data_IF_717787777467
#
_entry.id   IF_717787777467
#
_cell.length_a   1.000
_cell.length_b   1.000
_cell.length_c   1.000
_cell.angle_alpha   90.00
_cell.angle_beta   90.00
_cell.angle_gamma   90.00
#
_symmetry.space_group_name_H-M   'P 1'
#
loop_
_entity.id
_entity.type
_entity.pdbx_description
1 polymer ?
#
# COMPACT_ATOMS: atom_id res chain seq x y z
N UNK A 1 -13.40 5.96 -6.12
CA UNK A 1 -12.98 7.57 -5.21
C UNK A 1 -11.38 7.45 -4.71
N UNK A 2 -10.79 8.83 -4.19
CA UNK A 2 -9.57 8.71 -3.96
C UNK A 2 -9.33 7.43 -2.66
N UNK A 3 -8.27 6.79 -2.93
CA UNK A 3 -8.15 5.94 -2.18
C UNK A 3 -8.76 4.03 -2.67
N UNK A 4 -9.50 3.82 -3.46
CA UNK A 4 -10.18 3.06 -4.22
C UNK A 4 -9.05 2.71 -5.21
N UNK A 5 -8.08 3.36 -5.99
CA UNK A 5 -7.35 3.23 -6.84
C UNK A 5 -6.24 2.86 -5.91
N UNK A 6 -5.18 1.92 -6.24
CA UNK A 6 -4.06 1.99 -5.33
C UNK A 6 -3.14 2.54 -6.39
N UNK A 7 -1.90 3.41 -5.63
CA UNK A 7 -1.00 4.21 -6.23
C UNK A 7 0.11 3.74 -7.07
N UNK A 8 0.19 4.20 -8.38
CA UNK A 8 0.99 3.44 -9.37
C UNK A 8 2.17 3.08 -8.73
N UNK A 9 3.36 3.89 -8.21
CA UNK A 9 4.53 3.95 -7.76
C UNK A 9 4.26 3.66 -5.93
N UNK A 10 4.06 2.50 -5.53
CA UNK A 10 3.81 2.15 -4.45
C UNK A 10 4.40 2.64 -3.31
N UNK A 11 5.83 2.64 -3.72
CA UNK A 11 7.02 3.05 -2.39
C UNK A 11 6.61 4.93 -2.60
N UNK A 12 6.01 5.48 -3.10
CA UNK A 12 5.62 6.43 -2.82
C UNK A 12 4.56 7.13 -2.19
N UNK A 13 3.76 5.85 -1.59
CA UNK A 13 2.26 6.17 -1.36
C UNK A 13 2.64 6.29 0.45
N UNK A 14 1.91 6.84 1.27
CA UNK A 14 2.17 7.27 2.67
C UNK A 14 1.12 7.07 3.13
N UNK A 15 0.43 6.01 4.42
CA UNK A 15 -0.48 5.34 4.74
C UNK A 15 -0.23 5.72 6.26
N UNK A 16 0.82 5.74 6.82
CA UNK A 16 1.15 5.93 8.21
C UNK A 16 0.42 7.83 8.33
N UNK A 17 -0.32 7.69 9.39
CA UNK A 17 -1.86 8.79 9.81
C UNK A 17 -0.34 9.92 10.42
N UNK A 18 0.52 9.69 11.38
CA UNK A 18 1.84 10.52 11.68
C UNK A 18 2.51 11.58 11.12
N UNK A 19 3.03 10.76 9.57
CA UNK A 19 3.69 11.12 8.24
C UNK A 19 2.35 11.74 7.49
N UNK A 20 1.36 11.78 7.64
CA UNK A 20 0.44 12.56 7.02
C UNK A 20 -0.03 13.53 7.57
N UNK A 21 0.34 13.34 8.72
CA UNK A 21 -0.10 15.13 10.33
C UNK A 21 1.49 15.77 10.03
N UNK A 22 2.38 15.19 9.62
CA UNK A 22 4.22 15.86 9.24
C UNK A 22 3.70 16.31 8.26
N UNK A 23 2.88 15.83 7.01
CA UNK A 23 2.79 16.29 5.25
C UNK A 23 2.36 17.42 5.76
N UNK A 24 0.80 17.61 6.10
CA UNK A 24 -0.51 18.89 6.81
C UNK A 24 0.26 19.70 7.62
N UNK A 25 1.76 19.61 8.05
CA UNK A 25 2.00 20.83 9.22
C UNK A 25 3.25 21.81 8.56
N UNK A 26 3.61 20.80 7.12
CA UNK A 26 4.51 21.98 6.72
C UNK A 26 3.67 22.31 5.24
N UNK A 27 2.57 22.00 4.96
CA UNK A 27 1.67 22.84 3.78
C UNK A 27 0.76 23.71 4.23
N UNK A 28 1.33 25.16 3.68
CA UNK A 28 0.03 25.79 4.40
C UNK A 28 -1.12 26.35 3.89
N UNK A 29 -1.59 25.82 2.46
CA UNK A 29 -2.42 26.32 2.14
C UNK A 29 -3.25 24.64 1.79
N UNK A 30 -4.55 24.35 1.76
CA UNK A 30 -5.30 23.52 0.91
C UNK A 30 -6.13 24.06 -0.40
N UNK A 31 -6.08 23.67 -0.94
CA UNK A 31 -6.97 23.78 -1.94
C UNK A 31 -8.51 23.09 -2.43
N UNK A 32 -9.32 23.57 -2.17
CA UNK A 32 -11.08 23.16 -2.03
C UNK A 32 -11.71 23.06 -3.15
N UNK A 33 -11.77 22.23 -4.01
CA UNK A 33 -12.49 21.69 -5.43
C UNK A 33 -13.77 21.55 -5.05
N UNK A 34 -14.86 22.27 -6.20
CA UNK A 34 -15.92 21.62 -5.63
C UNK A 34 -17.06 21.83 -6.93
N UNK A 35 -18.00 20.89 -7.33
CA UNK A 35 -18.83 20.92 -8.79
C UNK A 35 -18.97 22.36 -8.44
N UNK A 36 -19.24 22.97 -9.94
CA UNK A 36 -19.87 24.48 -10.34
C UNK A 36 -20.04 24.39 -11.79
N UNK A 37 -21.37 23.87 -12.07
CA UNK A 37 -21.57 23.57 -13.25
C UNK A 37 -20.73 23.16 -14.57
N UNK A 38 -20.22 23.35 -15.45
CA UNK A 38 -19.84 22.92 -16.20
C UNK A 38 -18.10 22.39 -15.78
N UNK A 39 -17.47 23.42 -14.96
CA UNK A 39 -16.05 23.45 -14.62
C UNK A 39 -16.09 23.24 -13.15
N UNK A 40 -15.13 22.67 -12.30
CA UNK A 40 -14.48 23.00 -11.28
C UNK A 40 -14.14 24.25 -10.60
N UNK A 41 -15.15 24.65 -9.67
CA UNK A 41 -14.66 25.54 -8.58
C UNK A 41 -13.62 25.75 -7.59
N UNK A 42 -12.41 25.88 -7.68
CA UNK A 42 -11.08 25.86 -7.23
C UNK A 42 -11.25 27.09 -6.08
N UNK A 43 -10.95 26.53 -4.73
CA UNK A 43 -10.47 28.28 -3.59
C UNK A 43 -9.33 27.62 -3.00
N UNK A 44 -7.63 28.24 -2.68
CA UNK A 44 -7.25 28.21 -1.92
C UNK A 44 -7.55 28.92 -0.49
N UNK A 45 -7.16 27.83 0.02
CA UNK A 45 -7.81 28.82 1.64
C UNK A 45 -6.54 28.21 3.31
N UNK A 46 -5.97 28.85 4.16
CA UNK A 46 -5.99 28.76 4.90
C UNK A 46 -6.17 27.75 5.63
N UNK A 47 -5.99 26.79 6.64
CA UNK A 47 -6.79 25.44 7.10
C UNK A 47 -5.90 25.41 8.65
N UNK A 48 -6.72 24.93 9.13
CA UNK A 48 -6.30 23.67 10.26
C UNK A 48 -6.57 22.60 10.43
N UNK A 49 -6.53 21.82 11.18
CA UNK A 49 -7.21 20.26 10.81
C UNK A 49 -6.74 19.33 12.42
N UNK A 50 -7.67 18.21 12.46
CA UNK A 50 -7.66 17.43 13.46
C UNK A 50 -7.49 15.81 12.72
N UNK A 51 -7.52 14.59 13.46
CA UNK A 51 -6.83 13.61 12.85
C UNK A 51 -7.95 13.12 13.92
N UNK A 52 -9.02 11.51 13.68
CA UNK A 52 -9.70 11.26 14.64
C UNK A 52 -9.23 9.88 14.56
N UNK A 53 -9.76 9.01 14.78
CA UNK A 53 -9.57 7.31 14.53
C UNK A 53 -10.01 6.94 12.97
N UNK A 54 -11.28 7.62 13.00
CA UNK A 54 -12.08 7.69 11.55
C UNK A 54 -11.89 8.59 10.68
N UNK A 55 -11.77 9.89 11.28
CA UNK A 55 -11.81 10.86 9.88
C UNK A 55 -10.17 12.08 10.20
N UNK A 56 -10.46 12.40 8.66
CA UNK A 56 -9.65 13.65 8.72
C UNK A 56 -10.55 14.85 8.56
N UNK A 57 -10.40 15.79 9.72
CA UNK A 57 -11.24 16.86 9.82
C UNK A 57 -10.48 18.08 9.65
N UNK A 58 -10.89 19.04 8.63
CA UNK A 58 -10.52 19.69 7.51
C UNK A 58 -11.14 21.49 7.89
N UNK A 59 -10.28 21.78 8.55
CA UNK A 59 -10.93 23.57 8.94
C UNK A 59 -10.78 24.86 8.31
N UNK A 60 -12.07 25.52 7.17
CA UNK A 60 -11.52 26.34 6.82
C UNK A 60 -12.50 27.67 7.39
N UNK A 61 -11.80 29.23 6.79
CA UNK A 61 -12.76 29.85 6.98
C UNK A 61 -12.96 30.48 5.74
N UNK A 62 -14.25 31.93 5.79
CA UNK A 62 -14.85 32.34 5.08
C UNK A 62 -15.92 33.50 5.24
N UNK A 63 -16.65 33.84 4.28
CA UNK A 63 -17.62 34.88 4.27
C UNK A 63 -19.19 33.75 4.62
N UNK A 64 -20.00 34.12 5.66
CA UNK A 64 -21.22 33.29 5.51
C UNK A 64 -21.93 33.64 4.31
N UNK A 65 -21.51 34.41 3.04
CA UNK A 65 -22.40 34.67 2.05
C UNK A 65 -21.50 34.54 0.68
N UNK A 66 -22.06 34.55 -0.13
CA UNK A 66 -21.29 34.49 -1.77
C UNK A 66 -21.17 33.60 -2.40
N UNK A 67 -20.56 33.12 -3.54
CA UNK A 67 -20.35 32.12 -4.60
C UNK A 67 -19.52 31.12 -3.66
N UNK A 68 -19.02 31.24 -3.46
CA UNK A 68 -18.46 30.18 -2.71
C UNK A 68 -19.11 28.79 -1.41
N UNK A 69 -19.63 30.03 -0.68
CA UNK A 69 -20.56 29.62 0.22
C UNK A 69 -21.81 28.56 -0.72
N UNK A 70 -22.27 29.30 -1.40
CA UNK A 70 -23.71 28.77 -2.02
C UNK A 70 -23.50 27.41 -2.70
N UNK A 71 -21.99 27.20 -3.74
CA UNK A 71 -21.94 26.08 -4.55
C UNK A 71 -21.65 25.26 -3.19
N UNK A 72 -20.83 25.54 -2.19
CA UNK A 72 -20.67 24.09 -0.92
C UNK A 72 -21.93 24.26 -0.22
N UNK A 73 -23.10 25.08 -0.34
CA UNK A 73 -24.50 24.79 0.25
C UNK A 73 -25.75 23.76 -1.30
N UNK A 74 -25.43 24.08 -2.53
CA UNK A 74 -25.90 23.27 -3.40
C UNK A 74 -25.13 21.79 -3.77
N UNK A 75 -24.14 21.71 -3.18
CA UNK A 75 -23.58 20.14 -3.45
C UNK A 75 -22.20 20.26 -2.37
N UNK A 76 -22.63 19.72 -1.14
CA UNK A 76 -21.29 19.61 -0.33
C UNK A 76 -20.46 18.71 -0.36
N UNK A 77 -20.16 17.87 -1.66
CA UNK A 77 -18.91 17.12 -1.69
C UNK A 77 -18.01 18.05 -2.49
N UNK A 78 -17.19 18.16 -1.12
CA UNK A 78 -15.88 18.57 -2.16
C UNK A 78 -14.09 18.05 -1.91
N UNK A 79 -13.41 18.29 -2.82
CA UNK A 79 -11.85 17.47 -3.07
C UNK A 79 -11.16 18.40 -2.43
N UNK A 80 -10.31 17.99 -2.10
CA UNK A 80 -9.21 18.93 -0.76
C UNK A 80 -7.46 18.65 -1.50
N UNK A 81 -6.77 19.34 -2.12
CA UNK A 81 -5.78 19.30 -2.15
C UNK A 81 -4.64 19.79 -1.82
N UNK A 82 -3.10 19.28 -0.68
CA UNK A 82 -2.45 20.09 0.13
C UNK A 82 -1.29 19.16 -0.96
N UNK A 83 -0.67 20.48 -1.02
CA UNK A 83 0.86 19.94 -2.23
C UNK A 83 2.04 20.93 -1.66
N UNK A 84 3.42 20.48 -1.50
CA UNK A 84 4.70 21.19 -1.64
C UNK A 84 5.78 20.45 -2.57
N UNK A 85 6.29 21.63 -3.16
CA UNK A 85 7.65 21.10 -4.01
C UNK A 85 9.16 22.02 -3.66
N UNK A 86 9.85 21.31 -3.89
CA UNK A 86 11.16 21.61 -3.72
C UNK A 86 12.28 21.26 -4.99
N UNK A 87 12.66 22.30 -5.21
CA UNK A 87 13.61 22.20 -6.66
C UNK A 87 14.66 22.50 -5.97
N UNK A 88 15.74 21.20 -5.99
CA UNK A 88 17.41 21.21 -5.82
C UNK A 88 18.31 21.22 -7.05
N UNK A 89 18.45 22.66 -7.45
CA UNK A 89 19.03 23.24 -9.12
C UNK A 89 20.57 22.87 -8.49
N UNK A 90 21.74 21.37 -9.31
CA UNK A 90 22.53 21.54 -9.11
C UNK A 90 23.20 20.60 -8.07
N UNK A 91 22.05 19.77 -7.46
CA UNK A 91 22.10 19.47 -5.93
C UNK A 91 21.23 18.26 -5.90
N UNK A 92 21.40 17.40 -6.68
CA UNK A 92 20.97 15.92 -6.46
C UNK A 92 20.44 16.07 -5.02
N UNK A 93 19.19 15.46 -4.26
CA UNK A 93 18.55 14.17 -3.54
C UNK A 93 18.59 13.34 -3.21
N UNK A 94 18.82 11.84 -3.27
CA UNK A 94 18.58 10.92 -3.70
C UNK A 94 18.60 10.47 -5.07
N UNK A 95 19.58 10.99 -5.40
CA UNK A 95 19.18 10.76 -7.17
C UNK A 95 18.54 11.73 -8.07
N UNK A 96 17.79 12.51 -7.31
CA UNK A 96 16.43 13.16 -8.13
C UNK A 96 16.74 15.12 -7.80
N UNK A 97 16.48 15.76 -8.95
CA UNK A 97 16.87 17.51 -8.90
C UNK A 97 15.53 18.07 -8.49
N UNK A 98 14.40 17.12 -7.74
CA UNK A 98 13.50 17.72 -7.10
C UNK A 98 12.54 16.70 -6.08
N UNK A 99 11.65 16.98 -5.57
CA UNK A 99 10.70 16.32 -4.32
C UNK A 99 9.62 16.54 -4.45
N UNK A 100 8.67 15.80 -3.80
CA UNK A 100 7.31 16.69 -3.91
C UNK A 100 6.84 16.42 -3.30
N UNK A 101 5.73 16.96 -2.29
CA UNK A 101 4.93 16.31 -1.39
C UNK A 101 3.35 16.64 -1.98
N UNK A 102 2.67 15.70 -1.24
CA UNK A 102 1.20 15.92 -1.24
C UNK A 102 0.23 14.90 -0.42
N UNK A 103 -1.01 15.67 0.11
CA UNK A 103 -1.96 15.13 0.77
C UNK A 103 -3.45 14.96 -0.10
N UNK A 104 -4.12 14.12 -0.87
CA UNK A 104 -5.40 14.46 -1.43
C UNK A 104 -6.23 13.87 0.06
N UNK A 105 -7.82 14.15 -0.56
CA UNK A 105 -8.70 14.15 0.52
C UNK A 105 -9.96 13.97 -0.28
N UNK A 106 -11.29 13.49 -0.23
CA UNK A 106 -12.16 13.64 -0.41
C UNK A 106 -13.50 13.90 0.65
N UNK A 107 -14.44 14.69 0.77
CA UNK A 107 -15.14 14.76 1.92
C UNK A 107 -16.30 15.80 1.74
N UNK A 108 -16.77 16.09 2.91
CA UNK A 108 -18.16 16.69 3.03
C UNK A 108 -17.77 17.81 4.07
N UNK A 109 -18.26 19.29 3.29
CA UNK A 109 -18.09 20.36 3.71
C UNK A 109 -19.30 20.67 4.77
N UNK A 110 -19.22 21.28 5.65
CA UNK A 110 -20.42 21.96 6.50
C UNK A 110 -20.21 22.62 7.20
N UNK A 111 -21.10 24.36 7.22
CA UNK A 111 -20.69 25.14 8.32
C UNK A 111 -20.74 24.06 9.68
N UNK A 112 -19.56 25.39 10.59
CA UNK A 112 -19.54 25.54 12.16
C UNK A 112 -20.53 26.72 12.79
N UNK A 113 -21.12 25.49 13.55
CA UNK A 113 -22.31 26.83 14.03
C UNK A 113 -21.98 26.97 15.49
N UNK A 114 -22.27 28.27 16.09
CA UNK A 114 -21.91 29.10 17.36
C UNK A 114 -23.18 28.74 18.46
N UNK A 115 -23.05 28.21 19.35
CA UNK A 115 -24.13 28.41 20.63
C UNK A 115 -24.67 27.21 20.98
N UNK A 116 -24.59 26.18 20.20
CA UNK A 116 -24.86 24.91 20.78
C UNK A 116 -24.25 24.27 22.11
N UNK A 117 -24.48 23.78 23.10
CA UNK A 117 -23.89 22.64 24.13
C UNK A 117 -22.63 22.04 22.73
N UNK A 118 -21.36 22.11 23.41
CA UNK A 118 -20.69 21.58 22.79
C UNK A 118 -19.99 21.78 21.65
N UNK A 119 -20.43 23.23 21.09
CA UNK A 119 -20.22 23.43 20.05
C UNK A 119 -18.68 24.44 19.74
N UNK A 120 -18.64 23.63 18.57
CA UNK A 120 -17.02 23.16 18.06
C UNK A 120 -16.67 24.60 17.15
N UNK A 121 -17.18 25.54 17.08
CA UNK A 121 -16.40 27.03 16.48
C UNK A 121 -15.02 27.09 17.14
N UNK A 122 -15.08 27.65 18.33
CA UNK A 122 -13.83 27.76 19.03
C UNK A 122 -12.41 26.93 18.65
N UNK A 123 -13.13 25.74 18.90
CA UNK A 123 -12.16 24.48 18.58
C UNK A 123 -11.66 24.57 17.13
N UNK A 124 -12.76 25.04 16.38
CA UNK A 124 -12.47 25.33 14.56
C UNK A 124 -11.27 26.51 14.65
N UNK A 125 -11.46 27.64 15.01
CA UNK A 125 -10.66 28.57 14.79
C UNK A 125 -9.64 28.03 15.90
N UNK A 126 -9.14 27.62 17.09
CA UNK A 126 -8.09 27.25 17.75
C UNK A 126 -7.42 26.39 16.59
N UNK A 127 -7.82 25.16 16.07
CA UNK A 127 -7.21 24.06 14.85
C UNK A 127 -6.39 25.35 14.11
N UNK A 128 -7.28 26.27 13.13
CA UNK A 128 -6.81 27.48 12.12
C UNK A 128 -5.67 27.73 12.50
N UNK A 129 -5.56 28.39 13.80
CA UNK A 129 -4.69 29.32 14.59
C UNK A 129 -3.42 28.98 14.94
N UNK A 130 -3.23 27.82 15.34
CA UNK A 130 -2.19 26.52 15.93
C UNK A 130 -1.82 26.37 14.24
N UNK A 131 -2.20 26.09 13.23
CA UNK A 131 -1.75 25.14 12.30
C UNK A 131 -0.39 26.31 11.18
N UNK A 132 -1.50 27.87 11.57
CA UNK A 132 -0.55 28.82 11.17
C UNK A 132 0.37 29.65 11.79
N UNK A 133 0.47 28.82 12.54
CA UNK A 133 2.03 29.60 13.56
C UNK A 133 1.34 30.85 14.18
N UNK A 134 -0.05 30.87 14.87
CA UNK A 134 -0.60 31.58 15.73
C UNK A 134 -0.49 31.01 17.45
N UNK A 135 -0.20 31.47 18.05
CA UNK A 135 -0.18 30.85 19.59
C UNK A 135 -1.69 30.86 20.06
N UNK A 136 -1.90 29.77 20.93
CA UNK A 136 -3.78 30.57 21.73
C UNK A 136 -3.49 31.09 22.45
N UNK A 137 -2.51 32.06 23.37
CA UNK A 137 -2.63 33.25 24.00
C UNK A 137 -2.40 34.73 23.17
N UNK A 138 -2.21 34.64 21.97
CA UNK A 138 -2.58 36.10 21.20
C UNK A 138 -3.84 35.84 20.82
N UNK A 139 -4.69 35.40 21.19
CA UNK A 139 -6.35 35.59 20.66
C UNK A 139 -7.49 34.97 21.19
N UNK A 140 -8.02 35.54 22.08
CA UNK A 140 -9.12 35.33 22.47
C UNK A 140 -10.18 34.50 21.07
N UNK A 141 -10.97 33.64 21.69
CA UNK A 141 -12.07 32.89 20.42
C UNK A 141 -12.92 33.52 20.17
N UNK A 142 -13.26 34.88 21.67
CA UNK A 142 -14.31 35.80 21.12
C UNK A 142 -14.26 36.44 20.13
N UNK A 143 -13.05 37.00 20.09
CA UNK A 143 -12.51 37.94 19.04
C UNK A 143 -12.55 37.73 18.06
N UNK A 144 -12.51 36.31 16.98
CA UNK A 144 -12.89 35.73 16.05
C UNK A 144 -14.01 35.19 15.80
N UNK A 145 -15.23 35.46 16.64
CA UNK A 145 -16.37 35.36 16.62
C UNK A 145 -17.39 35.84 15.56
N UNK A 146 -16.73 36.70 14.44
CA UNK A 146 -17.09 37.34 13.04
C UNK A 146 -16.71 36.58 11.69
N UNK A 147 -15.47 35.30 12.23
CA UNK A 147 -15.42 34.68 11.19
C UNK A 147 -16.57 33.06 10.80
N UNK A 148 -16.60 32.99 9.84
CA UNK A 148 -17.60 31.73 9.48
C UNK A 148 -16.70 30.50 9.38
N UNK A 149 -16.86 29.76 9.73
CA UNK A 149 -16.33 28.50 10.12
C UNK A 149 -16.68 27.02 9.54
N UNK A 150 -15.74 26.50 8.25
CA UNK A 150 -16.28 25.19 7.95
C UNK A 150 -15.15 24.16 8.39
N UNK A 151 -16.10 23.06 8.27
CA UNK A 151 -15.39 21.16 8.47
C UNK A 151 -16.06 20.93 7.43
N UNK A 152 -14.46 20.07 7.03
CA UNK A 152 -14.72 19.24 5.65
C UNK A 152 -14.20 17.64 6.38
N UNK A 153 -15.30 17.00 6.53
CA UNK A 153 -15.38 15.92 6.74
C UNK A 153 -14.69 14.80 6.00
N UNK A 154 -13.53 14.12 6.31
CA UNK A 154 -13.02 13.19 5.51
C UNK A 154 -12.58 11.69 6.08
N UNK A 155 -13.57 10.69 5.59
CA UNK A 155 -13.13 9.18 6.21
C UNK A 155 -12.00 9.26 5.58
N UNK A 156 -10.69 8.19 6.52
CA UNK A 156 -9.55 7.57 6.07
C UNK A 156 -9.21 6.86 4.82
N UNK A 157 -10.62 6.15 4.28
CA UNK A 157 -10.91 5.32 2.83
C UNK A 157 -10.69 6.55 1.93
N UNK A 158 -10.65 7.71 2.23
CA UNK A 158 -10.94 8.83 1.36
C UNK A 158 -9.69 9.90 1.23
N UNK A 159 -8.60 9.33 1.90
CA UNK A 159 -7.39 10.03 1.80
C UNK A 159 -6.18 9.48 1.32
N UNK A 160 -5.62 10.17 0.35
CA UNK A 160 -4.02 9.30 -0.30
C UNK A 160 -3.50 10.53 -0.07
N UNK A 161 -2.15 9.96 0.37
CA UNK A 161 -0.85 10.64 0.54
C UNK A 161 0.18 9.94 -0.52
N UNK A 162 1.17 11.47 -0.94
CA UNK A 162 2.28 10.64 -1.98
C UNK A 162 3.51 11.61 -1.56
N UNK A 163 4.63 10.75 -1.74
CA UNK A 163 5.97 11.52 -1.49
C UNK A 163 7.04 11.16 -2.94
N UNK A 164 7.34 11.77 -3.26
CA UNK A 164 8.57 11.77 -4.47
C UNK A 164 10.01 10.89 -4.03
N UNK A 165 10.19 11.26 -3.23
CA UNK A 165 11.01 10.76 -2.35
C UNK A 165 10.04 10.06 -1.14
N UNK A 166 10.48 8.67 -1.14
CA UNK A 166 9.55 8.21 0.34
C UNK A 166 10.23 8.14 1.36
N UNK A 167 9.57 8.18 2.86
CA UNK A 167 9.73 8.19 3.78
C UNK A 167 9.52 7.44 5.02
N UNK A 168 10.07 7.32 5.56
CA UNK A 168 9.41 5.76 6.91
C UNK A 168 9.17 6.96 8.44
N UNK A 169 9.94 7.87 8.57
CA UNK A 169 9.53 8.54 9.45
C UNK A 169 8.70 10.07 9.10
N UNK A 170 7.93 10.73 10.69
CA UNK A 170 7.46 12.50 10.73
C UNK A 170 8.85 12.92 10.20
N UNK A 171 10.03 12.78 10.80
CA UNK A 171 11.21 14.07 11.03
C UNK A 171 11.68 13.94 9.27
N UNK A 172 11.32 12.53 7.91
CA UNK A 172 12.15 13.01 7.12
C UNK A 172 10.94 14.00 6.64
N UNK A 173 10.34 14.18 6.90
CA UNK A 173 8.90 15.23 6.29
C UNK A 173 9.42 16.49 5.77
N UNK A 174 10.52 17.25 6.65
CA UNK A 174 11.05 18.71 6.32
C UNK A 174 11.88 18.28 4.54
N UNK A 175 11.88 19.32 4.01
CA UNK A 175 12.88 19.52 2.67
C UNK A 175 14.34 19.42 3.54
N UNK A 176 15.27 18.95 2.64
CA UNK A 176 16.39 18.76 3.19
C UNK A 176 17.36 20.42 3.20
N UNK A 177 18.22 20.96 3.62
CA UNK A 177 18.95 21.91 3.42
C UNK A 177 19.83 21.79 2.22
N UNK A 178 20.33 22.85 1.45
CA UNK A 178 21.60 22.31 0.54
C UNK A 178 22.52 22.22 1.66
N UNK A 179 22.56 22.50 2.64
CA UNK A 179 23.99 22.21 3.40
C UNK A 179 23.85 20.85 4.11
N UNK A 180 22.51 20.06 4.14
CA UNK A 180 22.56 18.54 4.49
C UNK A 180 22.32 17.73 3.03
N UNK A 181 21.90 18.34 2.41
CA UNK A 181 22.54 17.66 0.93
C UNK A 181 23.66 17.52 0.38
N UNK A 182 24.52 18.38 0.49
CA UNK A 182 26.26 18.52 0.43
C UNK A 182 26.78 17.73 1.11
N UNK A 183 26.17 17.74 2.53
CA UNK A 183 26.59 16.69 3.50
C UNK A 183 26.14 15.57 3.55
N UNK A 184 25.40 15.12 2.93
CA UNK A 184 24.87 13.65 2.48
C UNK A 184 25.13 13.49 1.33
N UNK A 185 26.54 12.56 1.36
CA UNK A 185 26.67 11.71 0.26
C UNK A 185 25.47 10.79 -0.08
N UNK A 186 25.31 10.83 -1.46
CA UNK A 186 24.08 9.67 -2.08
C UNK A 186 23.55 8.84 -1.46
N UNK A 187 23.07 8.56 -0.10
CA UNK A 187 22.95 7.21 0.67
C UNK A 187 21.84 6.64 -0.11
N UNK A 188 21.98 5.05 -0.47
CA UNK A 188 21.39 4.29 -1.75
C UNK A 188 20.14 4.42 -1.10
N UNK A 189 19.00 4.76 -1.47
CA UNK A 189 17.83 4.32 -1.07
C UNK A 189 17.21 2.85 -0.84
N UNK A 190 16.74 2.66 0.44
CA UNK A 190 16.54 1.54 0.88
C UNK A 190 15.45 1.04 0.28
N UNK A 191 15.20 0.65 -0.87
CA UNK A 191 14.17 0.00 -1.88
C UNK A 191 13.66 -1.06 -0.87
N UNK A 192 14.60 -2.41 -0.42
CA UNK A 192 13.97 -3.61 0.35
C UNK A 192 12.94 -2.93 1.24
N UNK A 193 12.65 -1.35 2.40
CA UNK A 193 12.11 -1.57 3.11
C UNK A 193 10.40 -1.03 2.63
N UNK A 194 10.28 -0.75 1.19
CA UNK A 194 8.90 -0.51 0.81
C UNK A 194 8.34 -1.78 0.43
N UNK A 195 9.57 -2.75 -0.27
CA UNK A 195 8.66 -3.70 -0.93
C UNK A 195 8.62 -4.90 0.52
N UNK A 196 9.05 -4.43 1.70
CA UNK A 196 8.39 -5.30 3.01
C UNK A 196 7.56 -5.18 3.98
N UNK A 197 7.78 -3.24 3.71
CA UNK A 197 6.83 -2.29 5.10
C UNK A 197 4.98 -2.93 5.08
N UNK A 198 4.57 -3.33 6.20
CA UNK A 198 3.39 -3.94 6.27
C UNK A 198 2.74 -2.34 6.97
N UNK A 199 1.32 -1.76 6.67
CA UNK A 199 0.44 -0.93 6.70
C UNK A 199 0.08 -0.91 8.20
N UNK A 200 0.51 -2.25 9.14
CA UNK A 200 0.39 -2.13 10.49
C UNK A 200 1.17 -2.49 10.91
N UNK A 201 1.01 -2.04 12.63
CA UNK A 201 2.20 -1.93 13.41
C UNK A 201 2.23 -3.84 13.54
N UNK A 202 3.22 -4.06 13.77
CA UNK A 202 3.56 -5.67 14.36
C UNK A 202 3.26 -5.93 15.34
N UNK A 203 3.04 -5.05 16.44
CA UNK A 203 2.39 -5.59 17.42
C UNK A 203 0.43 -5.89 17.39
N UNK A 204 0.02 -6.06 16.51
CA UNK A 204 -1.26 -6.19 16.30
C UNK A 204 -1.46 -7.98 15.94
N UNK A 205 -0.65 -8.50 16.36
CA UNK A 205 -0.39 -10.02 15.41
C UNK A 205 -1.31 -10.72 16.66
N UNK A 206 -2.11 -10.67 17.54
CA UNK A 206 -2.51 -12.01 18.83
C UNK A 206 -3.58 -12.69 17.86
N UNK A 207 -2.81 -13.92 18.14
CA UNK A 207 -3.88 -14.93 17.66
C UNK A 207 -4.50 -15.45 16.12
N UNK A 208 -3.18 -15.47 15.30
CA UNK A 208 -3.50 -16.21 14.12
C UNK A 208 -3.54 -17.27 14.41
N UNK A 209 -5.13 -18.27 13.99
CA UNK A 209 -5.53 -19.44 13.84
C UNK A 209 -5.13 -20.14 12.55
N UNK A 210 -3.47 -21.08 12.64
CA UNK A 210 -3.74 -22.21 11.49
C UNK A 210 -5.18 -22.16 10.49
N UNK A 211 -4.91 -22.14 8.85
CA UNK A 211 -6.11 -22.40 8.54
C UNK A 211 -5.99 -24.05 8.72
N UNK A 212 -7.39 -24.26 8.51
CA UNK A 212 -7.49 -25.97 8.01
C UNK A 212 -7.03 -26.75 7.25
N UNK A 213 -6.39 -27.88 7.42
CA UNK A 213 -5.96 -28.58 6.47
C UNK A 213 -7.07 -28.61 5.13
N UNK A 214 -6.84 -28.83 3.93
CA UNK A 214 -7.61 -29.35 2.77
C UNK A 214 -8.42 -30.15 2.91
N UNK A 215 -9.63 -30.63 2.53
CA UNK A 215 -10.53 -32.24 2.80
C UNK A 215 -9.84 -33.29 1.97
N UNK A 216 -9.80 -33.19 0.45
CA UNK A 216 -9.29 -33.85 -0.30
C UNK A 216 -7.72 -33.47 -1.09
N UNK A 217 -6.84 -34.40 -1.85
CA UNK A 217 -5.46 -34.26 -2.26
C UNK A 217 -5.76 -34.90 -3.75
N UNK A 218 -4.74 -34.36 -4.91
CA UNK A 218 -4.51 -34.90 -5.82
C UNK A 218 -2.72 -35.34 -6.31
N UNK A 219 -2.26 -34.78 -5.20
CA UNK A 219 -1.20 -34.77 -5.24
C UNK A 219 -0.10 -34.79 -4.25
N UNK A 220 1.15 -35.46 -3.68
CA UNK A 220 1.73 -35.66 -2.79
C UNK A 220 3.23 -34.70 -3.24
N UNK A 221 3.97 -34.28 -2.00
CA UNK A 221 5.52 -34.37 -1.88
C UNK A 221 6.54 -35.41 -2.72
N UNK A 222 6.62 -35.47 -4.00
CA UNK A 222 8.01 -36.26 -4.60
C UNK A 222 7.16 -37.38 -6.03
N UNK A 223 6.19 -36.83 -6.21
CA UNK A 223 5.28 -38.04 -7.20
C UNK A 223 5.35 -36.97 -8.67
N UNK A 224 5.27 -35.95 -8.97
CA UNK A 224 5.22 -35.23 -9.94
C UNK A 224 5.94 -33.95 -10.23
N UNK A 225 6.92 -33.23 -11.71
CA UNK A 225 7.44 -32.03 -11.64
C UNK A 225 5.91 -31.65 -11.77
N UNK A 226 5.60 -31.92 -12.79
CA UNK A 226 3.80 -31.07 -12.96
C UNK A 226 2.49 -31.69 -12.28
N UNK A 227 2.26 -30.88 -11.71
CA UNK A 227 0.90 -31.75 -10.74
C UNK A 227 -0.86 -31.20 -11.42
N UNK A 228 -0.63 -30.05 -12.23
CA UNK A 228 -1.78 -29.72 -12.99
C UNK A 228 -1.82 -29.50 -14.29
N UNK A 229 -1.62 -29.67 -15.40
CA UNK A 229 -1.40 -29.90 -16.88
C UNK A 229 -2.50 -29.35 -17.31
N UNK A 230 -2.73 -28.14 -18.42
CA UNK A 230 -3.70 -27.23 -19.03
C UNK A 230 -4.45 -26.77 -18.81
N UNK A 231 -4.13 -26.18 -17.21
CA UNK A 231 -5.05 -25.34 -16.61
C UNK A 231 -5.46 -23.87 -17.48
N UNK A 232 -6.44 -23.43 -17.22
CA UNK A 232 -7.15 -22.17 -17.95
C UNK A 232 -5.96 -20.91 -17.93
N UNK A 233 -4.96 -19.87 -18.90
CA UNK A 233 -4.74 -19.08 -18.97
C UNK A 233 -5.06 -17.53 -18.20
N UNK A 234 -6.51 -18.23 -18.12
CA UNK A 234 -7.47 -16.59 -17.51
C UNK A 234 -8.64 -17.45 -16.04
N UNK A 235 -8.88 -16.46 -14.87
CA UNK A 235 -9.56 -17.16 -13.92
C UNK A 235 -9.28 -18.06 -13.04
N UNK A 236 -8.01 -18.25 -12.78
CA UNK A 236 -7.21 -19.26 -11.95
C UNK A 236 -7.24 -18.22 -10.90
N UNK A 237 -7.42 -18.98 -9.95
CA UNK A 237 -6.79 -18.29 -8.55
C UNK A 237 -6.06 -19.56 -7.62
N UNK A 238 -5.61 -19.07 -7.02
CA UNK A 238 -4.19 -19.95 -6.43
C UNK A 238 -4.58 -19.43 -4.78
N UNK A 239 -5.13 -20.07 -4.09
CA UNK A 239 -4.96 -20.16 -2.58
C UNK A 239 -3.91 -20.71 -2.04
N UNK A 240 -3.37 -20.12 -1.09
CA UNK A 240 -2.39 -20.68 -0.12
C UNK A 240 -2.36 -20.67 1.39
N UNK A 241 -2.32 -21.38 1.88
CA UNK A 241 -2.80 -21.46 3.43
C UNK A 241 -1.39 -22.29 4.07
N UNK A 242 -1.55 -21.65 5.30
CA UNK A 242 -0.13 -22.59 5.77
C UNK A 242 -0.94 -23.22 7.33
N UNK A 243 -0.04 -23.96 7.70
CA UNK A 243 -1.08 -24.67 9.44
C UNK A 243 0.16 -24.37 10.69
N UNK A 244 1.24 -23.18 10.27
CA UNK A 244 2.23 -22.77 11.31
C UNK A 244 2.09 -22.11 12.62
N UNK A 245 2.90 -21.99 13.34
CA UNK A 245 2.88 -21.33 14.58
C UNK A 245 1.95 -19.72 14.90
N UNK A 246 1.45 -19.73 15.96
CA UNK A 246 0.60 -18.91 16.56
C UNK A 246 1.63 -17.11 16.36
N UNK A 247 1.24 -16.11 15.54
CA UNK A 247 1.99 -14.98 15.39
C UNK A 247 3.14 -15.39 14.26
N UNK A 248 3.11 -16.19 13.20
CA UNK A 248 3.68 -15.91 12.15
C UNK A 248 3.32 -15.47 11.26
N UNK A 249 3.69 -14.67 10.27
CA UNK A 249 3.37 -14.15 9.24
C UNK A 249 4.02 -14.36 8.17
N UNK A 250 3.50 -14.82 7.09
CA UNK A 250 3.85 -15.59 5.69
C UNK A 250 3.05 -14.92 4.87
N UNK A 251 4.02 -14.34 3.87
CA UNK A 251 3.42 -12.95 2.63
C UNK A 251 4.10 -13.84 1.48
N UNK A 252 2.89 -14.03 0.91
CA UNK A 252 2.46 -14.85 -0.54
C UNK A 252 2.53 -13.70 -1.38
N UNK A 253 3.39 -14.10 -2.62
CA UNK A 253 3.73 -13.23 -3.76
C UNK A 253 4.40 -13.76 -5.20
N UNK A 254 4.18 -13.38 -6.23
CA UNK A 254 4.31 -13.61 -7.05
C UNK A 254 5.19 -12.50 -8.51
N UNK A 255 5.97 -13.40 -9.01
CA UNK A 255 6.58 -12.99 -9.90
C UNK A 255 6.78 -13.82 -11.22
N UNK A 256 6.91 -12.24 -11.96
CA UNK A 256 6.44 -13.00 -13.95
C UNK A 256 8.27 -13.09 -14.37
N UNK A 257 8.18 -13.89 -14.98
CA UNK A 257 9.53 -14.13 -15.78
C UNK A 257 9.40 -14.19 -16.94
N UNK A 258 10.11 -13.75 -17.75
CA UNK A 258 10.61 -13.65 -19.08
C UNK A 258 10.78 -15.54 -19.93
N UNK A 259 10.81 -15.05 -21.17
CA UNK A 259 11.92 -16.63 -21.63
C UNK A 259 13.42 -17.03 -21.37
N UNK A 260 14.07 -15.58 -20.36
CA UNK A 260 15.30 -16.23 -20.19
C UNK A 260 15.40 -16.30 -18.63
N UNK A 261 13.82 -16.53 -18.04
CA UNK A 261 14.02 -16.88 -16.24
C UNK A 261 13.67 -15.53 -15.52
N UNK A 262 13.58 -14.58 -16.06
CA UNK A 262 14.25 -13.54 -15.20
C UNK A 262 13.18 -12.23 -15.13
N UNK A 263 12.99 -11.69 -14.26
CA UNK A 263 12.35 -10.61 -13.79
C UNK A 263 12.89 -9.49 -14.42
N UNK A 264 12.15 -8.93 -15.68
CA UNK A 264 12.43 -8.03 -16.25
C UNK A 264 12.60 -6.84 -16.09
N UNK A 265 11.25 -6.15 -14.93
CA UNK A 265 11.44 -5.24 -14.12
C UNK A 265 11.00 -4.99 -13.01
N UNK A 266 11.10 -4.47 -12.25
CA UNK A 266 10.59 -4.64 -10.51
C UNK A 266 9.13 -4.09 -10.13
N UNK A 267 8.03 -4.11 -11.72
CA UNK A 267 6.53 -4.09 -12.10
C UNK A 267 6.28 -5.46 -11.96
N UNK A 268 7.34 -6.19 -12.47
CA UNK A 268 6.58 -7.44 -13.11
C UNK A 268 6.37 -8.53 -11.59
N UNK A 269 5.57 -8.05 -10.80
CA UNK A 269 5.26 -9.49 -9.49
C UNK A 269 4.19 -8.59 -8.84
N UNK A 270 3.23 -9.36 -8.17
CA UNK A 270 2.37 -9.14 -7.21
C UNK A 270 2.57 -9.37 -5.79
N UNK A 271 2.31 -8.85 -4.57
CA UNK A 271 2.02 -8.89 -3.68
C UNK A 271 1.38 -7.57 -2.81
N UNK A 272 1.46 -7.96 -1.30
CA UNK A 272 0.67 -6.73 -0.74
C UNK A 272 0.54 -5.38 -0.54
N UNK A 273 1.66 -4.91 -0.99
CA UNK A 273 1.93 -3.56 -1.28
C UNK A 273 1.82 -3.26 -2.78
N UNK A 274 1.83 -3.80 -3.99
CA UNK A 274 1.87 -4.04 -5.01
C UNK A 274 0.85 -4.87 -5.98
N UNK A 275 -1.09 -5.07 -5.20
CA UNK A 275 -1.22 -6.21 -5.50
C UNK A 275 -1.60 -6.48 -6.99
N UNK A 276 -1.26 -5.89 -7.74
CA UNK A 276 -0.92 -5.76 -9.41
C UNK A 276 -0.10 -5.79 -10.07
N UNK A 277 0.52 -6.74 -10.82
CA UNK A 277 1.63 -6.34 -11.80
C UNK A 277 1.01 -5.63 -13.07
N UNK A 278 2.43 -5.45 -13.36
CA UNK A 278 2.39 -4.57 -14.78
C UNK A 278 1.21 -4.88 -15.66
N UNK A 279 1.73 -5.90 -16.18
CA UNK A 279 0.75 -6.74 -17.12
C UNK A 279 -0.95 -6.51 -16.77
N UNK A 280 -1.22 -6.75 -14.99
CA UNK A 280 -2.09 -7.36 -14.75
C UNK A 280 -2.74 -8.73 -15.02
N UNK A 281 -1.91 -9.75 -15.09
CA UNK A 281 -1.75 -11.25 -14.93
C UNK A 281 -1.84 -12.01 -14.05
N UNK A 282 -1.44 -11.04 -12.39
CA UNK A 282 -1.53 -11.32 -11.16
C UNK A 282 -2.25 -10.59 -10.17
N UNK A 283 -3.38 -10.47 -9.87
CA UNK A 283 -3.72 -10.15 -8.49
C UNK A 283 -3.69 -10.42 -7.50
N UNK A 284 -2.83 -10.14 -6.36
CA UNK A 284 -2.67 -10.64 -4.58
C UNK A 284 -4.59 -9.54 -3.85
N UNK A 285 -4.75 -10.91 -4.01
CA UNK A 285 -6.31 -10.27 -3.39
C UNK A 285 -6.33 -9.78 -1.84
N UNK A 286 -4.97 -9.71 -1.18
CA UNK A 286 -4.71 -8.89 0.00
C UNK A 286 -3.85 -9.94 1.48
N UNK A 287 -3.22 -8.93 2.12
CA UNK A 287 -2.67 -9.82 3.32
C UNK A 287 -3.38 -10.26 4.16
N UNK A 288 -2.70 -11.50 4.50
CA UNK A 288 -3.77 -12.49 5.61
C UNK A 288 -3.68 -11.87 6.60
N UNK A 289 -2.92 -10.42 7.67
CA UNK A 289 -3.66 -10.08 8.81
C UNK A 289 -4.65 -9.22 8.73
N UNK A 290 -4.75 -8.89 7.62
CA UNK A 290 -5.93 -7.96 7.37
C UNK A 290 -7.55 -8.77 6.97
N UNK A 291 -7.48 -9.85 6.52
CA UNK A 291 -8.42 -10.72 5.14
C UNK A 291 -8.71 -11.82 5.70
N UNK A 292 -7.81 -12.42 6.05
CA UNK A 292 -8.33 -14.26 6.49
C UNK A 292 -6.86 -14.72 7.36
N UNK A 293 -6.84 -15.20 8.35
CA UNK A 293 -4.93 -15.27 9.05
C UNK A 293 -5.00 -16.99 8.55
N UNK A 294 -3.80 -16.53 8.03
CA UNK A 294 -2.74 -18.30 7.67
C UNK A 294 -3.59 -18.51 6.17
N UNK A 295 -3.71 -17.47 5.49
CA UNK A 295 -4.69 -17.84 4.02
C UNK A 295 -4.07 -16.60 3.41
N UNK A 296 -3.47 -16.66 1.97
CA UNK A 296 -3.83 -15.39 1.29
C UNK A 296 -3.80 -16.19 -0.48
N UNK A 297 -4.41 -15.32 -0.91
CA UNK A 297 -4.68 -16.10 -2.43
C UNK A 297 -4.40 -15.00 -3.27
N UNK A 298 -3.96 -15.39 -5.01
CA UNK A 298 -3.55 -14.80 -6.17
C UNK A 298 -4.57 -15.81 -6.99
N UNK A 299 -5.19 -14.45 -7.72
CA UNK A 299 -5.85 -14.32 -9.22
C UNK A 299 -5.17 -14.01 -10.30
N UNK A 300 -5.32 -15.11 -11.16
CA UNK A 300 -4.01 -15.27 -12.61
C UNK A 300 -4.87 -15.34 -13.45
N UNK A 301 -4.50 -14.07 -14.67
CA UNK A 301 -5.04 -14.01 -15.81
C UNK A 301 -3.63 -13.83 -16.83
N UNK A 302 -3.04 -14.96 -16.71
CA UNK A 302 -1.42 -14.89 -17.26
C UNK A 302 -1.31 -15.34 -18.85
N UNK A 303 -2.84 -15.36 -19.72
CA UNK A 303 -2.69 -14.98 -21.17
C UNK A 303 -2.88 -13.38 -21.43
N UNK A 304 -2.91 -12.58 -20.37
CA UNK A 304 -1.96 -11.14 -20.16
C UNK A 304 -1.13 -11.10 -20.42
N UNK A 305 0.00 -11.93 -20.11
CA UNK A 305 1.45 -11.51 -20.16
C UNK A 305 1.95 -11.32 -21.58
N UNK A 306 2.62 -10.83 -21.95
CA UNK A 306 3.59 -10.76 -22.87
C UNK A 306 3.76 -11.94 -23.43
N UNK A 307 4.08 -12.19 -24.89
CA UNK A 307 4.28 -13.23 -25.45
C UNK A 307 5.90 -13.75 -25.04
N UNK A 308 7.08 -12.89 -24.72
CA UNK A 308 8.20 -13.29 -23.92
C UNK A 308 8.40 -13.62 -22.58
N UNK A 309 6.74 -13.71 -21.73
CA UNK A 309 6.69 -14.02 -20.68
C UNK A 309 6.17 -15.49 -20.74
N UNK A 310 7.27 -16.04 -19.80
CA UNK A 310 6.94 -17.81 -19.61
C UNK A 310 6.24 -18.50 -18.73
N UNK A 311 6.55 -17.66 -17.02
CA UNK A 311 6.48 -18.33 -15.93
C UNK A 311 5.78 -17.16 -15.03
N UNK A 312 4.66 -17.55 -13.94
CA UNK A 312 5.23 -17.04 -13.08
C UNK A 312 5.09 -17.93 -11.77
N UNK A 313 6.10 -17.33 -10.60
CA UNK A 313 6.57 -18.29 -9.78
C UNK A 313 5.63 -17.22 -8.32
N UNK A 314 5.09 -18.25 -8.20
CA UNK A 314 4.49 -18.21 -6.60
C UNK A 314 5.58 -18.38 -5.51
N UNK A 315 5.77 -17.20 -4.86
CA UNK A 315 6.63 -17.44 -3.58
C UNK A 315 6.40 -17.14 -1.99
N UNK A 316 6.68 -17.84 -1.34
CA UNK A 316 6.12 -17.76 0.39
C UNK A 316 7.45 -17.08 1.18
N UNK A 317 7.28 -16.15 1.59
CA UNK A 317 8.32 -15.64 2.89
C UNK A 317 7.84 -15.34 3.93
N UNK A 318 8.67 -15.42 5.22
CA UNK A 318 8.02 -15.20 6.25
C UNK A 318 8.93 -13.56 6.69
N UNK A 319 7.50 -13.08 7.49
CA UNK A 319 8.27 -11.40 7.44
C UNK A 319 8.71 -11.02 8.47
N UNK A 320 10.06 -10.23 8.52
CA UNK A 320 10.84 -10.05 9.52
C UNK A 320 11.54 -10.92 10.47
N UNK A 321 11.90 -12.11 9.76
CA UNK A 321 11.99 -13.89 9.95
C UNK A 321 13.52 -13.82 11.19
N UNK A 322 14.35 -12.79 10.10
CA UNK A 322 15.98 -12.66 10.87
C UNK A 322 15.58 -12.06 12.50
N UNK A 323 14.92 -10.89 12.08
CA UNK A 323 14.70 -10.23 13.90
C UNK A 323 13.77 -10.61 14.29
N UNK A 324 13.00 -11.70 14.24
CA UNK A 324 11.71 -12.39 14.85
C UNK A 324 12.84 -13.77 15.88
N UNK A 325 13.89 -14.43 14.70
CA UNK A 325 14.30 -15.67 15.23
C UNK A 325 13.77 -16.71 14.47
N UNK A 326 12.54 -16.30 13.09
CA UNK A 326 11.38 -17.24 12.49
C UNK A 326 11.99 -17.54 11.31
N UNK A 327 11.37 -18.87 10.77
CA UNK A 327 11.68 -19.68 9.66
C UNK A 327 10.53 -20.44 8.66
N UNK A 328 10.48 -20.93 7.66
CA UNK A 328 9.56 -22.05 6.87
C UNK A 328 9.89 -22.79 7.90
N UNK A 329 10.35 -23.52 8.63
CA UNK A 329 9.91 -24.62 9.20
C UNK A 329 8.97 -24.40 10.15
N UNK A 330 9.04 -23.13 10.66
CA UNK A 330 7.74 -22.65 12.24
C UNK A 330 6.82 -22.81 11.31
N UNK A 331 6.09 -22.45 9.74
CA UNK A 331 5.10 -22.74 8.95
C UNK A 331 4.66 -23.60 9.07
N UNK A 332 5.04 -25.12 9.16
CA UNK A 332 4.45 -26.38 9.24
C UNK A 332 4.57 -26.95 7.59
N UNK A 333 3.12 -26.90 7.04
CA UNK A 333 2.63 -26.98 5.91
C UNK A 333 2.09 -26.37 5.42
N UNK A 334 2.86 -25.85 4.38
CA UNK A 334 1.71 -24.92 2.94
C UNK A 334 1.12 -26.15 1.83
N UNK A 335 -0.17 -25.40 2.16
CA UNK A 335 -1.71 -26.14 0.92
C UNK A 335 -1.51 -24.75 -0.03
N UNK A 336 -0.75 -25.41 -1.69
CA UNK A 336 -1.73 -24.56 -2.79
C UNK A 336 -3.01 -25.12 -3.16
N UNK A 337 -4.27 -24.50 -2.86
CA UNK A 337 -5.42 -24.64 -3.90
C UNK A 337 -5.10 -24.08 -5.28
N UNK A 338 -5.91 -24.61 -6.32
CA UNK A 338 -5.80 -24.04 -7.67
C UNK A 338 -7.99 -24.43 -7.62
N UNK A 339 -8.29 -22.72 -7.89
CA UNK A 339 -9.63 -23.28 -8.15
C UNK A 339 -10.21 -22.39 -9.43
N UNK A 340 -10.96 -22.49 -9.86
CA UNK A 340 -11.73 -21.38 -10.82
C UNK A 340 -12.47 -19.98 -10.16
N UNK A 341 -11.59 -19.06 -10.91
CA UNK A 341 -12.56 -17.76 -10.02
C UNK A 341 -13.76 -17.17 -9.91
N UNK A 342 -14.41 -17.69 -11.07
CA UNK A 342 -15.68 -17.63 -12.01
C UNK A 342 -16.76 -18.10 -10.62
N UNK A 343 -16.82 -19.49 -10.50
CA UNK A 343 -17.66 -20.85 -9.91
C UNK A 343 -16.82 -20.98 -8.67
N UNK A 344 -15.24 -20.81 -8.27
CA UNK A 344 -14.76 -21.64 -7.21
C UNK A 344 -14.73 -23.02 -7.47
N UNK A 345 -14.97 -23.51 -8.50
CA UNK A 345 -14.73 -25.16 -9.45
C UNK A 345 -13.41 -25.52 -8.90
N UNK A 346 -12.76 -26.09 -8.02
CA UNK A 346 -11.81 -27.25 -7.46
C UNK A 346 -10.97 -27.28 -8.76
N UNK A 347 -9.65 -27.19 -9.13
CA UNK A 347 -9.06 -28.09 -10.25
C UNK A 347 -8.10 -28.98 -9.20
N UNK A 348 -7.13 -28.65 -8.42
CA UNK A 348 -6.57 -29.39 -7.54
C UNK A 348 -5.76 -28.51 -6.06
N UNK A 349 -5.17 -29.62 -5.71
CA UNK A 349 -4.23 -28.92 -4.80
C UNK A 349 -2.74 -29.47 -4.42
N UNK A 350 -1.90 -29.45 -3.92
CA UNK A 350 -0.92 -30.08 -3.62
C UNK A 350 -0.54 -29.27 -1.83
N UNK A 351 0.57 -30.08 -1.37
CA UNK A 351 1.04 -29.90 0.44
C UNK A 351 2.79 -29.84 -0.08
N UNK A 352 3.25 -28.80 0.81
CA UNK A 352 4.19 -28.56 0.84
C UNK A 352 5.04 -28.37 2.64
N UNK A 353 5.19 -30.12 2.95
CA UNK A 353 5.95 -29.71 4.24
C UNK A 353 7.44 -28.94 4.36
N UNK A 354 7.29 -27.82 5.41
CA UNK A 354 8.34 -27.15 5.42
C UNK A 354 9.36 -27.71 5.96
N UNK A 355 9.77 -28.44 6.52
CA UNK A 355 10.50 -29.47 7.54
C UNK A 355 11.67 -30.16 6.76
N UNK A 356 10.71 -30.94 5.99
CA UNK A 356 11.23 -31.60 4.66
C UNK A 356 11.72 -30.20 3.27
N UNK A 357 11.23 -29.81 2.89
CA UNK A 357 11.34 -28.82 2.19
C UNK A 357 12.22 -27.76 2.01
N UNK A 358 12.03 -26.79 2.67
CA UNK A 358 12.71 -25.72 3.04
C UNK A 358 13.61 -25.81 4.40
N UNK A 359 13.62 -26.64 5.39
CA UNK A 359 14.44 -26.36 6.68
C UNK A 359 14.38 -25.06 7.26
N UNK A 360 15.61 -24.95 7.74
CA UNK A 360 15.41 -22.88 8.21
C UNK A 360 15.63 -21.98 7.37
N UNK A 361 14.71 -22.28 6.13
CA UNK A 361 15.36 -21.20 5.38
C UNK A 361 13.94 -20.18 5.27
N UNK A 362 13.81 -19.11 5.70
CA UNK A 362 12.93 -17.88 5.73
C UNK A 362 11.56 -17.82 4.38
N UNK A 363 12.65 -18.43 2.96
CA UNK A 363 11.64 -18.13 1.90
C UNK A 363 11.79 -19.32 1.17
N UNK A 364 10.72 -19.52 0.10
CA UNK A 364 10.88 -20.38 -1.15
C UNK A 364 10.02 -20.47 -2.13
N UNK A 365 9.75 -20.89 -3.13
CA UNK A 365 9.30 -20.88 -4.07
C UNK A 365 8.34 -21.88 -3.94
N UNK A 366 6.86 -22.18 -4.09
CA UNK A 366 5.80 -22.81 -3.70
C UNK A 366 5.27 -23.68 -5.06
N UNK A 367 5.20 -23.04 -6.30
CA UNK A 367 4.87 -23.20 -7.31
C UNK A 367 5.16 -22.49 -8.67
N UNK A 368 5.06 -23.04 -9.45
CA UNK A 368 5.61 -22.36 -11.06
C UNK A 368 4.23 -22.36 -12.34
N UNK A 369 3.31 -20.83 -12.62
CA UNK A 369 2.54 -21.33 -14.18
C UNK A 369 3.65 -21.20 -15.19
N UNK A 370 3.90 -22.34 -15.82
CA UNK A 370 4.57 -22.71 -16.92
C UNK A 370 4.00 -22.85 -18.20
N UNK A 371 3.95 -21.53 -19.27
CA UNK A 371 3.58 -21.71 -20.25
C UNK A 371 3.94 -22.92 -21.38
N UNK A 372 3.08 -23.58 -22.11
CA UNK A 372 2.90 -24.61 -22.74
C UNK A 372 2.37 -24.29 -24.73
N UNK A 373 2.75 -25.21 -25.15
CA UNK A 373 1.83 -25.09 -26.66
C UNK A 373 -0.10 -25.43 -26.10
N UNK A 374 -0.05 -26.10 -25.16
CA UNK A 374 -1.42 -26.27 -25.01
C UNK A 374 -2.03 -25.86 -24.06
N UNK A 375 -1.69 -24.32 -23.55
CA UNK A 375 -2.08 -23.67 -22.31
C UNK A 375 -1.11 -23.61 -20.82
N UNK A 376 -1.35 -23.46 -19.79
CA UNK A 376 -0.47 -23.54 -18.52
C UNK A 376 -0.62 -24.93 -18.14
N UNK A 377 0.91 -24.71 -17.47
CA UNK A 377 0.93 -26.17 -16.51
C UNK A 377 0.82 -25.54 -15.31
N UNK A 378 0.69 -25.98 -14.16
CA UNK A 378 1.18 -25.77 -12.92
C UNK A 378 2.17 -26.72 -12.36
N UNK A 379 3.74 -26.57 -12.35
CA UNK A 379 4.55 -26.99 -11.55
C UNK A 379 4.49 -26.77 -10.39
N UNK A 380 5.32 -27.72 -9.41
CA UNK A 380 5.98 -27.28 -8.25
C UNK A 380 7.47 -26.84 -8.81
N UNK A 381 7.75 -26.18 -7.40
CA UNK A 381 9.09 -25.36 -7.63
C UNK A 381 10.14 -25.82 -6.72
N UNK A 382 9.81 -25.59 -5.26
CA UNK A 382 10.60 -26.36 -4.19
C UNK A 382 12.77 -25.66 -3.96
N UNK A 383 12.33 -24.51 -4.75
CA UNK A 383 13.66 -23.73 -4.02
C UNK A 383 14.05 -23.10 -2.92
N UNK A 384 14.22 -22.92 -1.62
CA UNK A 384 14.23 -22.13 -0.86
C UNK A 384 15.49 -21.59 -0.47
N UNK A 385 15.19 -20.24 0.15
CA UNK A 385 16.22 -18.74 -0.07
C UNK A 385 16.19 -18.74 1.30
N UNK A 386 17.65 -17.75 1.49
CA UNK A 386 18.28 -17.41 2.87
C UNK A 386 17.76 -16.05 2.94
N UNK A 387 16.60 -15.62 2.44
CA UNK A 387 16.42 -13.90 2.52
C UNK A 387 14.83 -14.30 1.75
N UNK A 388 14.40 -13.37 3.15
CA UNK A 388 12.23 -13.45 2.86
C UNK A 388 12.18 -12.18 2.21
N UNK A 389 13.11 -11.31 2.13
CA UNK A 389 12.80 -9.90 1.27
C UNK A 389 12.86 -10.03 -0.12
N UNK A 390 11.50 -9.43 -0.76
CA UNK A 390 11.52 -9.35 -2.07
C UNK A 390 12.22 -8.95 -2.92
N UNK A 391 13.02 -7.73 -2.58
CA UNK A 391 13.98 -7.28 -2.92
C UNK A 391 15.34 -8.61 -3.34
N UNK A 392 15.69 -9.47 -2.23
CA UNK A 392 16.45 -10.28 -2.18
C UNK A 392 15.97 -11.25 -3.31
N UNK A 393 14.98 -11.87 -2.88
CA UNK A 393 13.89 -12.97 -3.90
C UNK A 393 13.76 -12.48 -5.66
N UNK A 394 14.17 -11.45 -5.83
CA UNK A 394 13.86 -10.82 -7.24
C UNK A 394 15.16 -10.56 -8.09
N UNK A 395 16.42 -10.94 -7.01
CA UNK A 395 17.84 -10.99 -7.46
C UNK A 395 18.29 -11.94 -7.90
N UNK A 396 17.38 -12.88 -7.06
CA UNK A 396 17.70 -14.91 -7.78
C UNK A 396 17.28 -14.79 -8.94
N UNK A 397 16.33 -13.93 -9.74
CA UNK A 397 15.83 -14.23 -10.88
C UNK A 397 16.33 -13.00 -11.52
N UNK A 398 17.23 -12.43 -11.82
CA UNK A 398 18.32 -11.10 -12.42
C UNK A 398 17.89 -10.27 -12.22
N UNK A 399 17.19 -9.63 -11.38
CA UNK A 399 16.53 -8.58 -11.30
C UNK A 399 17.83 -7.48 -9.87
N UNK A 400 19.11 -7.09 -10.29
CA UNK A 400 19.86 -6.76 -9.54
C UNK A 400 19.89 -5.53 -9.56
N UNK A 401 19.27 -4.27 -9.79
CA UNK A 401 18.78 -3.17 -10.14
C UNK A 401 17.56 -2.83 -9.84
N UNK A 402 17.10 -2.03 -9.19
CA UNK A 402 15.94 -1.34 -8.66
C UNK A 402 15.30 -0.13 -9.51
N UNK A 403 16.68 0.72 -9.68
CA UNK A 403 15.77 2.15 -10.76
C UNK A 403 16.30 1.62 -12.44
N UNK A 404 14.86 1.37 -13.22
CA UNK A 404 15.15 1.40 -14.37
C UNK A 404 16.02 2.42 -15.35
#
# INVERSE_FOLDING_TARGET
MIGEIPMRIFESEVRDRKIIAAMLDEIPIVHVAAQDGEYPYVVPLSYGYEMTDEKLLVYVHGAREGHKVDVWRKNPKVSLTFSTFCNHPNEKYKGSLHDYRSVMANGIIRPVYRGEPGGTHGHAVQALMNHNGRKPGQFSVRHYGFMAMFVVECDWAHVSAKTEVPVERPEDIPFPTPEEIRAGADKPFDYACYFNRKPYGYEALPGLLAAESPKEELCRSGETETWLAGVPGQGLRLRVNWTGAPGLDCDISAVLLNGEGQVARRYDMAFYNQRRDRYRAVYHEGDDILNRPGQEALLVDADRMPEDYREVVVLAGVYDAENRGQSLEQAGTFYLTAELAENGEFLGNFRVPMEAEAGAQPAMALARLVRTEAGWNLCRAGEPYGDWRLTALMAEYGLKRWKE
#
